data_IF_454659166928
#
_entry.id   IF_454659166928
#
_cell.length_a   1.000
_cell.length_b   1.000
_cell.length_c   1.000
_cell.angle_alpha   90.00
_cell.angle_beta   90.00
_cell.angle_gamma   90.00
#
_symmetry.space_group_name_H-M   'P 1'
#
loop_
_entity.id
_entity.type
_entity.pdbx_description
1 polymer ?
#
# COMPACT_ATOMS: atom_id res chain seq x y z
N UNK A 1 14.95 7.98 -10.93
CA UNK A 1 16.27 8.44 -11.27
C UNK A 1 17.09 6.97 -10.90
N UNK A 2 17.90 7.06 -11.67
CA UNK A 2 18.50 5.41 -11.57
C UNK A 2 19.92 5.52 -10.43
N UNK A 3 19.73 5.26 -9.19
CA UNK A 3 20.61 4.71 -7.88
C UNK A 3 22.21 4.06 -8.54
N UNK A 4 22.33 3.30 -9.41
CA UNK A 4 23.01 2.73 -9.68
C UNK A 4 24.29 3.87 -10.52
N UNK A 5 23.66 5.03 -11.51
CA UNK A 5 24.49 5.98 -12.13
C UNK A 5 24.96 7.48 -10.87
N UNK A 6 24.44 7.05 -10.06
CA UNK A 6 24.65 8.14 -8.32
C UNK A 6 26.48 7.95 -7.96
N UNK A 7 27.12 8.83 -8.00
CA UNK A 7 28.00 8.72 -7.40
C UNK A 7 27.58 8.25 -5.69
N UNK A 8 29.05 7.39 -4.96
CA UNK A 8 28.75 7.17 -4.34
C UNK A 8 28.42 7.88 -2.71
N UNK A 9 28.79 9.31 -2.59
CA UNK A 9 28.36 10.20 -1.53
C UNK A 9 26.92 10.32 -1.00
N UNK A 10 26.57 10.50 -2.98
CA UNK A 10 25.22 10.80 -2.95
C UNK A 10 24.17 9.87 -2.86
N UNK A 11 25.06 8.13 -3.19
CA UNK A 11 23.96 7.15 -2.76
C UNK A 11 23.89 7.12 -1.47
N UNK A 12 24.62 7.17 -0.61
CA UNK A 12 24.87 7.22 0.70
C UNK A 12 23.68 8.33 1.42
N UNK A 13 23.92 9.28 1.29
CA UNK A 13 23.20 10.77 1.60
C UNK A 13 21.63 10.21 1.44
N UNK A 14 21.05 9.66 0.57
CA UNK A 14 20.00 9.44 0.28
C UNK A 14 19.89 8.18 0.68
N UNK A 15 20.48 7.12 1.01
CA UNK A 15 20.33 5.87 2.21
C UNK A 15 20.12 6.21 3.20
N UNK A 16 20.96 6.93 3.72
CA UNK A 16 20.66 7.64 5.05
C UNK A 16 19.02 8.44 4.92
N UNK A 17 19.24 9.24 4.62
CA UNK A 17 17.66 10.09 4.36
C UNK A 17 16.64 8.96 4.57
N UNK A 18 16.69 7.46 4.03
CA UNK A 18 15.39 6.63 4.25
C UNK A 18 15.77 5.83 4.93
N UNK A 19 16.70 5.50 5.94
CA UNK A 19 17.23 5.19 6.91
C UNK A 19 17.40 3.66 6.14
N UNK A 20 18.45 3.69 5.51
CA UNK A 20 18.45 2.11 4.18
C UNK A 20 20.05 1.86 4.27
N UNK A 21 20.93 2.75 4.93
CA UNK A 21 22.43 2.76 5.25
C UNK A 21 22.91 2.13 6.07
N UNK A 22 22.38 1.27 6.64
CA UNK A 22 22.37 0.10 7.74
C UNK A 22 21.45 -1.21 7.46
N UNK A 23 21.92 -2.51 7.25
CA UNK A 23 21.21 -3.63 7.69
C UNK A 23 20.25 -3.47 8.21
N UNK A 24 18.66 -4.05 7.78
CA UNK A 24 18.09 -3.57 8.92
C UNK A 24 18.10 -4.79 10.27
N UNK A 25 17.84 -4.18 11.63
CA UNK A 25 17.83 -5.92 12.67
C UNK A 25 16.87 -6.80 12.13
N UNK A 26 16.67 -7.56 12.51
CA UNK A 26 15.39 -9.03 12.70
C UNK A 26 14.21 -8.12 13.24
N UNK A 27 13.95 -7.61 14.33
CA UNK A 27 13.26 -6.63 14.16
C UNK A 27 12.42 -5.94 13.65
N UNK A 28 13.04 -5.09 13.16
CA UNK A 28 12.59 -3.67 12.24
C UNK A 28 12.35 -4.65 10.72
N UNK A 29 12.87 -5.60 10.28
CA UNK A 29 12.48 -6.62 9.11
C UNK A 29 11.07 -6.95 9.79
N UNK A 30 11.08 -7.43 10.72
CA UNK A 30 9.59 -8.44 10.48
C UNK A 30 8.60 -7.03 11.19
N UNK A 31 9.10 -6.04 11.69
CA UNK A 31 7.76 -4.56 11.70
C UNK A 31 7.48 -4.22 10.49
N UNK A 32 8.29 -4.41 9.56
CA UNK A 32 8.25 -3.85 8.19
C UNK A 32 7.06 -4.48 7.40
N UNK A 33 7.43 -5.85 7.68
CA UNK A 33 6.75 -7.04 7.07
C UNK A 33 5.73 -7.20 7.36
N UNK A 34 5.26 -6.92 8.88
CA UNK A 34 3.53 -6.59 9.45
C UNK A 34 3.15 -5.33 8.63
N UNK A 35 3.92 -4.25 8.43
CA UNK A 35 3.05 -3.26 7.69
C UNK A 35 2.99 -3.15 6.43
N UNK A 36 3.92 -3.89 5.76
CA UNK A 36 3.73 -4.32 4.17
C UNK A 36 2.17 -5.15 3.78
N UNK A 37 2.30 -6.16 4.75
CA UNK A 37 0.88 -7.31 4.56
C UNK A 37 0.01 -6.59 4.76
N UNK A 38 -0.16 -5.73 5.94
CA UNK A 38 -1.74 -4.59 5.96
C UNK A 38 -1.80 -3.90 5.11
N UNK A 39 -1.03 -3.10 4.28
CA UNK A 39 -0.92 -2.57 3.13
C UNK A 39 -1.65 -3.22 2.09
N UNK A 40 -0.60 -4.48 1.39
CA UNK A 40 -1.06 -5.13 0.60
C UNK A 40 -2.84 -5.81 1.12
N UNK A 41 -2.91 -5.91 2.63
CA UNK A 41 -4.41 -6.37 2.33
C UNK A 41 -5.53 -5.49 2.51
N UNK A 42 -5.30 -4.06 2.50
CA UNK A 42 -6.04 -2.89 2.23
C UNK A 42 -5.83 -2.34 0.84
N UNK A 43 -5.23 -2.97 0.08
CA UNK A 43 -4.96 -2.69 -1.23
C UNK A 43 -6.28 -3.43 -2.12
N UNK A 44 -5.60 -5.18 -1.39
CA UNK A 44 -6.68 -5.92 -2.27
C UNK A 44 -8.06 -5.85 -1.95
N UNK A 45 -8.36 -5.51 -0.75
CA UNK A 45 -10.11 -4.82 -0.56
C UNK A 45 -10.29 -3.87 -1.07
N UNK A 46 -9.45 -2.91 -1.65
CA UNK A 46 -10.28 -1.95 -2.00
C UNK A 46 -10.50 -2.41 -3.46
N UNK A 47 -9.52 -2.66 -4.12
CA UNK A 47 -9.23 -3.68 -5.57
C UNK A 47 -10.25 -4.64 -5.95
N UNK A 48 -11.01 -5.82 -4.45
CA UNK A 48 -12.24 -6.33 -4.63
C UNK A 48 -12.95 -5.80 -4.92
N UNK A 49 -13.48 -4.46 -3.62
CA UNK A 49 -14.73 -3.21 -3.70
C UNK A 49 -14.89 -2.50 -5.56
N UNK A 50 -13.71 -2.73 -5.94
CA UNK A 50 -14.13 -2.23 -6.86
C UNK A 50 -14.27 -2.76 -8.16
N UNK A 51 -13.89 -4.46 -7.72
CA UNK A 51 -14.42 -5.54 -8.60
C UNK A 51 -16.04 -6.10 -8.78
N UNK A 52 -16.75 -5.71 -7.42
CA UNK A 52 -17.76 -5.23 -6.99
C UNK A 52 -18.54 -4.03 -7.35
N UNK A 53 -19.21 -4.52 -8.56
CA UNK A 53 -20.09 -3.36 -9.21
C UNK A 53 -21.34 -3.26 -7.83
N UNK A 54 -21.79 -2.34 -7.35
CA UNK A 54 -22.73 -1.95 -6.38
C UNK A 54 -24.11 -1.76 -7.54
N UNK A 55 -24.06 -3.00 -7.99
CA UNK A 55 -25.42 -2.93 -8.93
C UNK A 55 -26.14 -4.75 -7.96
N UNK A 56 -26.24 -4.76 -6.53
CA UNK A 56 -27.90 -5.57 -5.89
C UNK A 56 -28.58 -4.58 -6.76
N UNK A 57 -30.19 -5.08 -6.94
CA UNK A 57 -30.99 -4.90 -7.78
C UNK A 57 -32.01 -3.33 -6.67
N UNK A 58 -31.55 -2.27 -6.63
CA UNK A 58 -32.32 -1.45 -6.13
C UNK A 58 -34.08 -1.88 -6.09
N UNK A 59 -34.48 -2.75 -5.77
CA UNK A 59 -35.89 -2.73 -5.52
C UNK A 59 -36.23 -0.97 -5.05
N UNK A 60 -36.68 -0.76 -6.27
CA UNK A 60 -37.26 0.35 -5.91
C UNK A 60 -38.96 0.04 -5.33
N UNK A 61 -39.03 0.05 -3.91
CA UNK A 61 -40.27 -0.06 -3.34
C UNK A 61 -41.04 1.01 -4.08
N UNK A 62 -42.43 1.07 -4.72
CA UNK A 62 -43.00 1.68 -5.73
C UNK A 62 -44.05 2.32 -3.89
N UNK A 63 -44.07 3.38 -3.51
CA UNK A 63 -45.08 3.64 -2.61
C UNK A 63 -45.73 4.96 -3.65
N UNK A 64 -46.83 3.95 -4.62
CA UNK A 64 -48.21 4.57 -4.45
C UNK A 64 -48.96 4.35 -3.53
N UNK A 65 -48.78 5.55 -2.58
CA UNK A 65 -50.09 5.22 -1.89
C UNK A 65 -50.70 6.65 -1.57
N UNK A 66 -51.82 6.42 -2.34
CA UNK A 66 -53.08 7.16 -1.97
C UNK A 66 -53.18 8.91 -3.02
#
# INVERSE_FOLDING_TARGET
MNLSMMNSARRRAVLRDYRLDHPLSEEELVERLIDTELRLRRLEALASAKNHPINGPRRHHSCEAI
#
